data_IF_751780022158
#
_entry.id   IF_751780022158
#
_cell.length_a   1.000
_cell.length_b   1.000
_cell.length_c   1.000
_cell.angle_alpha   90.00
_cell.angle_beta   90.00
_cell.angle_gamma   90.00
#
_symmetry.space_group_name_H-M   'P 1'
#
loop_
_entity.id
_entity.type
_entity.pdbx_description
1 polymer ?
#
# COMPACT_ATOMS: atom_id res chain seq x y z
N UNK A 1 12.95 21.41 5.86
CA UNK A 1 13.34 20.30 4.24
C UNK A 1 12.45 19.43 4.63
N UNK A 2 11.64 18.53 3.53
CA UNK A 2 10.69 17.69 3.79
C UNK A 2 11.23 16.39 4.18
N UNK A 3 11.06 16.01 5.62
CA UNK A 3 11.55 15.10 6.15
C UNK A 3 10.76 13.33 6.12
N UNK A 4 9.97 13.34 5.41
CA UNK A 4 8.83 12.62 4.91
C UNK A 4 8.55 12.30 3.82
N UNK A 5 7.96 10.86 3.37
CA UNK A 5 7.19 10.57 2.09
C UNK A 5 5.93 10.14 2.33
N UNK A 6 4.95 10.71 1.47
CA UNK A 6 3.39 10.85 1.37
C UNK A 6 3.90 9.45 0.40
N UNK A 7 2.86 8.29 -0.07
CA UNK A 7 2.43 7.38 -0.90
C UNK A 7 1.23 7.19 -0.99
N UNK A 8 0.65 6.96 -1.99
CA UNK A 8 -0.68 6.83 -2.45
C UNK A 8 -0.56 4.94 -3.14
N UNK A 9 -1.43 3.92 -2.79
CA UNK A 9 -0.72 2.98 -3.09
C UNK A 9 -2.31 1.95 -3.27
N UNK A 10 -1.96 1.09 -4.49
CA UNK A 10 -2.83 0.21 -5.08
C UNK A 10 -2.52 -1.24 -4.50
N UNK A 11 -3.43 -2.22 -3.82
CA UNK A 11 -2.37 -3.67 -3.64
C UNK A 11 -3.52 -4.03 -3.34
N UNK A 12 -3.34 -5.38 -3.85
CA UNK A 12 -4.49 -6.64 -3.44
C UNK A 12 -4.50 -6.81 -2.27
N UNK A 13 -5.75 -7.47 -1.33
CA UNK A 13 -5.86 -7.22 -0.14
C UNK A 13 -5.26 -8.22 0.61
N UNK A 14 -5.03 -9.36 -0.06
CA UNK A 14 -3.83 -10.01 0.63
C UNK A 14 -2.64 -9.99 1.31
N UNK A 15 -2.64 -8.72 0.57
CA UNK A 15 -0.91 -7.65 1.04
C UNK A 15 -1.51 -7.00 2.41
N UNK A 16 -0.96 -7.17 3.62
CA UNK A 16 -1.64 -6.44 4.89
C UNK A 16 -0.65 -4.79 4.43
N UNK A 17 -0.97 -3.63 5.22
CA UNK A 17 -0.52 -2.80 4.92
C UNK A 17 1.00 -2.51 6.05
N UNK A 18 1.12 -3.49 6.81
CA UNK A 18 2.54 -3.35 7.33
C UNK A 18 3.51 -4.06 6.17
N UNK A 19 3.02 -5.17 5.68
CA UNK A 19 3.60 -5.80 4.76
C UNK A 19 4.29 -5.18 3.40
N UNK A 20 3.09 -3.70 3.27
CA UNK A 20 3.51 -2.59 2.18
C UNK A 20 4.36 -2.05 2.50
N UNK A 21 4.38 -1.23 3.98
CA UNK A 21 5.12 -0.43 4.37
C UNK A 21 6.78 -0.95 4.73
N UNK A 22 6.48 -1.95 5.08
CA UNK A 22 8.12 -2.79 5.49
C UNK A 22 9.04 -2.60 4.32
N UNK A 23 8.24 -3.59 3.01
CA UNK A 23 8.67 -3.20 1.85
C UNK A 23 9.50 -1.95 1.04
N UNK A 24 8.60 -1.00 1.06
CA UNK A 24 8.86 0.41 0.91
C UNK A 24 9.96 1.10 1.67
N UNK A 25 9.79 0.72 3.01
CA UNK A 25 11.36 1.06 3.94
C UNK A 25 12.35 0.68 3.74
N UNK A 26 12.16 -0.83 3.40
CA UNK A 26 13.37 -1.61 3.68
C UNK A 26 14.32 -1.78 2.31
N UNK A 27 13.02 -1.77 1.12
CA UNK A 27 13.86 -1.55 -0.19
C UNK A 27 14.14 -0.15 -0.12
N UNK A 28 13.88 0.80 -0.50
CA UNK A 28 14.08 2.14 -0.31
C UNK A 28 15.29 2.26 0.13
N UNK A 29 15.49 1.79 1.10
CA UNK A 29 16.85 2.33 2.18
C UNK A 29 17.76 1.71 1.74
N UNK A 30 17.69 0.13 1.02
CA UNK A 30 19.09 -0.34 0.72
C UNK A 30 19.21 -0.03 -0.89
N UNK A 31 18.27 0.53 -1.23
CA UNK A 31 18.91 0.88 -2.56
C UNK A 31 19.90 1.88 -2.75
N UNK A 32 19.04 3.10 -1.80
CA UNK A 32 19.76 3.86 -1.34
C UNK A 32 21.15 4.11 -0.84
N UNK A 33 20.90 3.92 -0.09
CA UNK A 33 22.40 3.04 1.05
C UNK A 33 23.47 1.80 -0.19
N UNK A 34 23.19 1.49 -1.11
CA UNK A 34 24.19 0.73 -2.11
C UNK A 34 24.77 1.66 -3.11
N UNK A 35 23.53 3.08 -3.42
CA UNK A 35 23.86 3.74 -4.05
C UNK A 35 24.56 5.06 -4.17
N UNK A 36 24.66 5.57 -2.64
CA UNK A 36 25.44 6.57 -2.16
C UNK A 36 26.05 6.24 -1.25
N UNK A 37 26.81 7.20 -1.05
CA UNK A 37 27.46 7.42 0.36
C UNK A 37 27.06 7.53 1.76
N UNK A 38 26.32 8.45 1.52
CA UNK A 38 25.35 8.99 2.73
C UNK A 38 24.18 7.81 3.22
N UNK A 39 23.60 7.90 3.95
CA UNK A 39 22.82 6.96 4.40
C UNK A 39 21.94 7.39 5.20
N UNK A 40 20.47 6.80 4.61
CA UNK A 40 18.79 6.98 5.08
C UNK A 40 18.58 5.65 5.91
N UNK A 41 17.59 6.06 7.19
CA UNK A 41 17.18 5.41 8.07
C UNK A 41 15.50 5.82 8.08
N UNK A 42 14.98 4.88 8.17
CA UNK A 42 13.27 5.23 8.00
C UNK A 42 13.16 5.10 9.57
N UNK A 43 12.10 5.46 10.34
CA UNK A 43 11.87 5.69 11.34
C UNK A 43 11.28 4.32 11.61
N UNK A 44 10.78 3.53 12.68
CA UNK A 44 9.89 2.38 12.79
C UNK A 44 8.32 2.57 12.64
N UNK A 45 7.74 4.01 13.04
CA UNK A 45 6.43 4.51 12.89
C UNK A 45 6.21 4.60 11.55
N UNK A 46 4.85 4.79 11.44
CA UNK A 46 4.20 4.90 9.59
C UNK A 46 2.79 4.95 9.88
N UNK A 47 2.17 5.92 9.66
CA UNK A 47 0.59 6.06 9.05
C UNK A 47 0.44 5.83 7.65
N UNK A 48 -1.48 5.22 7.95
CA UNK A 48 -1.84 4.46 6.71
C UNK A 48 -2.94 4.61 7.55
N UNK A 49 -3.96 4.94 5.87
CA UNK A 49 -5.18 5.14 5.94
C UNK A 49 -5.85 4.71 4.66
N UNK A 50 -6.66 4.27 4.47
CA UNK A 50 -7.30 3.91 3.47
C UNK A 50 -7.32 5.02 2.27
N UNK A 51 -8.06 4.84 1.25
CA UNK A 51 -8.52 6.07 0.42
C UNK A 51 -9.72 5.41 -0.62
N UNK A 52 -11.07 6.42 -0.22
CA UNK A 52 -11.92 5.54 -0.94
C UNK A 52 -12.92 4.78 0.16
N UNK A 53 -14.30 5.24 0.01
CA UNK A 53 -15.45 3.74 0.65
C UNK A 53 -15.58 2.85 -0.69
N UNK A 54 -15.66 1.86 -0.15
CA UNK A 54 -16.19 0.80 -0.96
C UNK A 54 -17.48 1.52 -1.88
N UNK A 55 -18.30 1.79 -3.01
CA UNK A 55 -19.28 2.14 -3.20
C UNK A 55 -19.88 0.90 -2.91
N UNK A 56 -21.74 1.18 -2.63
CA UNK A 56 -22.59 0.36 -2.12
C UNK A 56 -22.61 -0.54 -3.78
N UNK A 57 -22.88 0.71 -5.19
CA UNK A 57 -22.85 -0.08 -5.92
C UNK A 57 -21.96 -1.10 -6.68
N UNK A 58 -20.66 -1.13 -6.05
CA UNK A 58 -19.42 -1.63 -6.48
C UNK A 58 -19.73 -3.30 -5.92
N UNK A 59 -20.36 -2.99 -4.72
CA UNK A 59 -20.85 -4.18 -3.83
C UNK A 59 -21.83 -4.90 -4.83
N UNK A 60 -23.07 -4.39 -4.58
CA UNK A 60 -24.33 -4.66 -5.71
C UNK A 60 -23.68 -5.42 -6.51
N UNK A 61 -23.03 -4.91 -7.41
CA UNK A 61 -22.64 -5.14 -8.63
C UNK A 61 -21.64 -6.82 -8.48
N UNK A 62 -20.80 -6.87 -7.66
CA UNK A 62 -20.27 -8.25 -7.30
C UNK A 62 -21.02 -9.15 -6.87
N UNK A 63 -22.12 -8.71 -6.34
CA UNK A 63 -23.26 -9.86 -6.09
C UNK A 63 -23.97 -10.05 -7.34
N UNK A 64 -23.91 -9.34 -7.85
CA UNK A 64 -24.96 -10.13 -9.09
C UNK A 64 -24.16 -10.45 -10.15
N UNK A 65 -23.13 -10.24 -10.53
CA UNK A 65 -21.50 -10.96 -11.50
C UNK A 65 -21.62 -12.78 -10.90
N UNK A 66 -21.75 -12.59 -9.24
CA UNK A 66 -21.53 -13.77 -9.02
C UNK A 66 -22.80 -15.11 -9.10
N UNK A 67 -24.11 -14.17 -8.99
CA UNK A 67 -25.26 -14.70 -9.12
C UNK A 67 -25.70 -15.72 -10.28
N UNK A 68 -25.02 -15.24 -11.19
CA UNK A 68 -25.92 -14.99 -12.70
C UNK A 68 -24.60 -15.98 -13.17
N UNK A 69 -23.54 -16.58 -12.55
CA UNK A 69 -22.34 -17.42 -13.33
C UNK A 69 -22.85 -18.59 -12.82
N UNK A 70 -23.90 -19.09 -11.90
CA UNK A 70 -24.21 -20.37 -11.75
C UNK A 70 -25.76 -20.98 -12.82
N UNK A 71 -25.73 -20.34 -14.07
CA UNK A 71 -26.90 -20.72 -14.94
C UNK A 71 -26.59 -21.26 -15.86
#
# INVERSE_FOLDING_TARGET
MPDHVHLFIGSPPKNAPSLIVNWVKGISARKYNQRYDDRVKWTRSYYVGTAGSASKGAVERYIAEQEGGDA
#
